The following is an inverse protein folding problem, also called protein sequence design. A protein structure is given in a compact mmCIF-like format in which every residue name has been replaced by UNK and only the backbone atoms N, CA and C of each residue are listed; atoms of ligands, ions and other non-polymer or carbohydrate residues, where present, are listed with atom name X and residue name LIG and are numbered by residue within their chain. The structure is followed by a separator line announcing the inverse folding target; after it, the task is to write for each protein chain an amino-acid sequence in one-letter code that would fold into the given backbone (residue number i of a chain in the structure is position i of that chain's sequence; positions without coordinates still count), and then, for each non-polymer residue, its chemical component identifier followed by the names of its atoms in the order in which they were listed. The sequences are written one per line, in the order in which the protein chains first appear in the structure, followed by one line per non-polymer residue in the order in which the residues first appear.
data_IF_762063371490
#
_entry.id   IF_762063371490
#
_cell.length_a   1.000
_cell.length_b   1.000
_cell.length_c   1.000
_cell.angle_alpha   90.00
_cell.angle_beta   90.00
_cell.angle_gamma   90.00
#
_symmetry.space_group_name_H-M   'P 1'
#
loop_
_entity.id
_entity.type
_entity.pdbx_description
1 polymer ?
#
# COMPACT_ATOMS: atom_id res chain seq x y z
N UNK A 1 -16.94 -63.03 34.17
CA UNK A 1 -16.75 -61.31 34.08
C UNK A 1 -15.65 -61.01 33.91
N UNK A 2 -14.31 -61.67 32.65
CA UNK A 2 -12.99 -61.22 32.46
C UNK A 2 -12.58 -61.13 31.32
N UNK A 3 -13.57 -61.25 30.02
CA UNK A 3 -13.07 -61.32 28.57
C UNK A 3 -13.76 -60.00 27.52
N UNK A 4 -13.87 -59.00 28.22
CA UNK A 4 -14.14 -57.46 27.36
C UNK A 4 -13.56 -56.51 27.56
N UNK A 5 -12.57 -56.73 28.63
CA UNK A 5 -11.40 -55.34 28.37
C UNK A 5 -10.30 -55.36 27.52
N UNK A 6 -9.69 -56.44 27.06
CA UNK A 6 -8.61 -56.60 26.43
C UNK A 6 -8.81 -55.34 25.35
N UNK A 7 -9.76 -55.56 24.53
CA UNK A 7 -10.35 -54.75 23.05
C UNK A 7 -10.17 -53.38 23.52
N UNK A 8 -10.80 -53.08 24.58
CA UNK A 8 -10.86 -51.34 24.90
C UNK A 8 -9.56 -50.91 25.17
N UNK A 9 -8.92 -51.67 26.13
CA UNK A 9 -7.62 -51.12 26.28
C UNK A 9 -6.83 -51.35 25.23
N UNK A 10 -6.72 -51.78 24.10
CA UNK A 10 -6.02 -51.60 23.08
C UNK A 10 -6.50 -50.68 21.95
N UNK A 11 -7.89 -50.73 21.95
CA UNK A 11 -8.50 -49.76 21.00
C UNK A 11 -7.51 -48.11 21.71
N UNK A 12 -7.94 -48.11 23.28
CA UNK A 12 -7.18 -46.84 23.86
C UNK A 12 -5.79 -46.20 23.80
N UNK A 13 -5.44 -47.38 23.84
CA UNK A 13 -3.92 -47.77 23.07
C UNK A 13 -3.64 -47.08 21.82
N UNK A 14 -4.13 -47.80 20.71
CA UNK A 14 -4.31 -46.96 19.56
C UNK A 14 -4.43 -45.20 19.33
N UNK A 15 -5.21 -44.84 19.88
CA UNK A 15 -5.94 -43.98 20.20
C UNK A 15 -5.18 -42.58 20.68
N UNK A 16 -4.42 -42.69 21.79
CA UNK A 16 -3.55 -42.33 22.45
C UNK A 16 -2.07 -41.96 21.46
N UNK A 17 -1.58 -42.90 20.82
CA UNK A 17 -0.89 -43.23 20.20
C UNK A 17 -0.74 -42.54 18.72
N UNK A 18 -2.43 -42.55 18.21
CA UNK A 18 -2.69 -41.69 17.08
C UNK A 18 -2.69 -40.34 17.25
N UNK A 19 -2.97 -39.71 18.87
CA UNK A 19 -3.30 -38.38 18.87
C UNK A 19 -2.19 -37.50 19.19
N UNK A 20 -1.31 -38.62 20.25
CA UNK A 20 0.46 -38.07 19.85
C UNK A 20 0.94 -37.98 18.71
N UNK A 21 0.86 -39.37 17.18
CA UNK A 21 1.17 -38.42 16.39
C UNK A 21 1.29 -37.40 15.33
N UNK A 22 -0.69 -37.41 15.79
CA UNK A 22 -0.87 -35.87 15.39
C UNK A 22 -0.21 -34.48 15.79
N UNK A 23 -0.33 -34.58 17.14
CA UNK A 23 0.42 -33.30 17.72
C UNK A 23 1.84 -32.87 17.40
N UNK A 24 2.78 -34.53 17.49
CA UNK A 24 4.18 -34.68 17.01
C UNK A 24 4.55 -33.96 15.54
N UNK A 25 3.26 -34.68 14.29
CA UNK A 25 3.06 -33.98 12.81
C UNK A 25 3.44 -32.43 13.20
N UNK A 26 2.24 -32.26 13.55
CA UNK A 26 1.71 -30.78 13.65
C UNK A 26 2.68 -29.79 14.40
N UNK A 27 3.68 -30.47 15.85
CA UNK A 27 5.41 -29.60 16.21
C UNK A 27 6.37 -29.86 15.21
N UNK A 28 6.00 -30.51 13.99
CA UNK A 28 6.98 -30.78 13.58
C UNK A 28 6.69 -29.23 12.21
N UNK A 29 5.65 -29.52 11.73
CA UNK A 29 5.27 -29.01 10.47
C UNK A 29 5.16 -27.24 11.13
N UNK A 30 5.33 -26.76 12.17
CA UNK A 30 5.07 -25.73 12.70
C UNK A 30 6.64 -25.20 13.09
N UNK A 31 6.83 -26.46 13.37
CA UNK A 31 8.65 -25.52 13.68
C UNK A 31 9.55 -25.61 12.85
N UNK A 32 9.07 -26.56 11.56
CA UNK A 32 9.58 -26.16 9.69
C UNK A 32 9.46 -24.70 9.46
N UNK A 33 8.04 -24.66 9.41
CA UNK A 33 7.75 -22.89 8.76
C UNK A 33 8.35 -21.72 9.86
N UNK A 34 8.82 -22.38 11.30
CA UNK A 34 9.38 -20.66 11.28
C UNK A 34 11.26 -21.12 11.53
N UNK A 35 11.65 -22.22 10.97
CA UNK A 35 12.90 -22.51 10.72
C UNK A 35 13.37 -21.95 8.85
N UNK A 36 11.92 -22.51 8.07
CA UNK A 36 12.36 -22.07 6.69
C UNK A 36 11.68 -20.41 6.44
N UNK A 37 11.17 -19.67 7.23
CA UNK A 37 11.01 -18.14 6.95
C UNK A 37 11.40 -17.61 5.78
N UNK A 38 10.80 -17.29 4.84
CA UNK A 38 11.81 -16.55 3.59
C UNK A 38 12.05 -15.63 3.69
N UNK A 39 12.33 -14.77 5.10
CA UNK A 39 12.63 -13.28 5.24
C UNK A 39 11.81 -12.34 5.23
N UNK A 40 11.69 -11.20 5.39
CA UNK A 40 11.09 -10.10 5.12
C UNK A 40 11.45 -8.91 3.71
N UNK A 41 10.42 -8.54 3.23
CA UNK A 41 10.66 -7.68 2.06
C UNK A 41 10.78 -6.27 2.60
N UNK A 42 10.87 -5.35 1.81
CA UNK A 42 10.67 -3.61 2.76
C UNK A 42 10.58 -3.44 1.26
N UNK A 43 9.27 -2.45 1.25
CA UNK A 43 8.97 -1.23 -0.21
C UNK A 43 9.28 0.20 0.48
N UNK A 44 9.11 1.07 -0.35
CA UNK A 44 9.38 2.79 -0.31
C UNK A 44 8.72 3.82 -0.50
N UNK A 45 7.56 4.21 -0.16
CA UNK A 45 6.43 5.07 -1.45
C UNK A 45 6.58 6.10 -0.72
N UNK A 46 6.82 7.00 -1.59
CA UNK A 46 6.71 8.37 -1.37
C UNK A 46 5.45 8.75 -2.16
N UNK A 47 4.48 9.43 -1.34
CA UNK A 47 3.49 10.45 -1.39
C UNK A 47 3.41 11.99 -1.67
N UNK A 48 3.66 11.94 -2.59
CA UNK A 48 4.45 13.94 -3.54
C UNK A 48 2.64 14.17 -3.66
N UNK A 49 2.14 14.99 -2.92
CA UNK A 49 1.03 15.67 -2.71
C UNK A 49 1.15 16.92 -2.60
N UNK A 50 -0.03 17.61 -3.14
CA UNK A 50 0.42 19.29 -3.41
C UNK A 50 0.67 19.95 -2.43
N UNK A 51 0.80 19.76 -1.18
CA UNK A 51 0.70 20.51 -0.02
C UNK A 51 2.16 20.19 1.17
N UNK A 52 2.52 18.74 0.38
CA UNK A 52 3.43 18.31 1.69
C UNK A 52 4.29 16.96 0.89
N UNK A 53 5.05 16.14 0.96
CA UNK A 53 6.03 14.87 0.43
C UNK A 53 5.56 14.20 1.84
N UNK A 54 5.37 12.81 2.06
CA UNK A 54 5.50 11.95 2.59
C UNK A 54 5.98 10.62 2.56
N UNK A 55 6.98 10.28 3.30
CA UNK A 55 7.77 8.81 2.97
C UNK A 55 7.22 7.84 3.27
N UNK A 56 6.27 6.69 3.19
CA UNK A 56 6.23 5.14 3.97
C UNK A 56 7.18 4.37 3.92
N UNK A 57 7.34 3.38 4.66
CA UNK A 57 7.81 2.25 4.57
C UNK A 57 7.19 0.98 5.21
N UNK A 58 6.95 0.28 4.05
CA UNK A 58 6.21 -0.86 4.27
C UNK A 58 7.28 -2.05 4.48
N UNK A 59 6.56 -3.24 5.18
CA UNK A 59 7.48 -3.98 5.63
C UNK A 59 6.39 -5.70 4.91
N UNK A 60 6.66 -7.33 4.57
CA UNK A 60 5.82 -8.16 4.42
C UNK A 60 6.57 -9.42 4.06
N UNK A 61 6.24 -10.63 4.58
CA UNK A 61 6.87 -11.76 4.35
C UNK A 61 7.06 -11.64 3.22
N UNK A 62 8.34 -12.57 2.56
CA UNK A 62 8.64 -12.65 0.88
C UNK A 62 7.58 -13.38 0.44
N UNK A 63 6.57 -14.51 0.83
CA UNK A 63 5.73 -15.08 0.42
C UNK A 63 4.67 -14.41 0.48
N UNK A 64 4.01 -14.95 -0.82
CA UNK A 64 3.13 -13.86 -1.37
C UNK A 64 1.44 -14.53 -1.23
N UNK A 65 0.84 -13.67 -0.62
CA UNK A 65 -0.69 -14.11 -1.04
C UNK A 65 -1.53 -14.07 -2.14
N UNK A 66 -1.43 -15.40 -2.96
CA UNK A 66 -2.39 -15.60 -4.26
C UNK A 66 -1.64 -13.91 -5.21
N UNK A 67 -0.30 -13.73 -5.26
CA UNK A 67 0.34 -13.08 -5.81
C UNK A 67 0.40 -11.55 -5.21
N UNK A 68 -0.03 -11.41 -4.16
CA UNK A 68 -0.15 -9.85 -3.29
C UNK A 68 0.66 -10.69 -1.90
N UNK A 69 1.43 -9.25 -2.07
CA UNK A 69 2.25 -9.07 -0.43
C UNK A 69 0.74 -8.75 0.94
N UNK A 70 1.03 -8.98 2.27
CA UNK A 70 0.44 -8.93 3.14
C UNK A 70 1.22 -7.89 4.06
N UNK A 71 1.13 -6.40 3.59
CA UNK A 71 2.24 -5.69 4.43
C UNK A 71 1.79 -4.80 5.38
N UNK A 72 2.71 -4.21 6.09
CA UNK A 72 2.18 -3.58 7.52
C UNK A 72 3.63 -2.11 7.16
N UNK A 73 2.63 -1.13 7.55
CA UNK A 73 3.50 0.14 7.85
C UNK A 73 4.57 0.11 8.63
N UNK A 74 5.73 0.55 8.77
CA UNK A 74 6.56 0.05 9.70
C UNK A 74 7.71 2.03 9.88
N UNK A 75 7.15 2.47 9.54
CA UNK A 75 7.94 4.07 9.13
C UNK A 75 7.00 4.64 8.53
N UNK A 76 6.95 5.84 8.77
CA UNK A 76 6.56 6.92 8.54
C UNK A 76 7.32 8.63 8.61
N UNK A 77 7.19 9.16 7.34
CA UNK A 77 8.18 10.69 7.81
C UNK A 77 7.39 11.30 6.58
N UNK A 78 6.86 13.13 7.35
CA UNK A 78 6.67 13.71 6.97
C UNK A 78 8.05 14.97 6.28
N UNK A 79 8.05 14.82 4.86
CA UNK A 79 9.44 15.32 4.67
C UNK A 79 9.09 17.18 4.78
N UNK A 80 10.00 17.66 5.16
CA UNK A 80 9.72 19.34 5.86
C UNK A 80 9.63 20.18 4.32
N UNK A 81 8.83 21.35 4.51
CA UNK A 81 8.56 22.22 3.68
C UNK A 81 7.13 21.91 2.42
N UNK A 82 7.43 22.47 1.05
CA UNK A 82 5.94 22.39 0.58
C UNK A 82 5.90 21.38 -0.46
N UNK A 83 4.66 20.65 -0.82
CA UNK A 83 4.58 19.82 -1.81
C UNK A 83 5.92 20.06 -2.98
N UNK A 84 6.22 19.11 -3.72
CA UNK A 84 7.66 18.76 -4.86
C UNK A 84 7.00 20.08 -5.78
N UNK A 85 5.54 20.16 -6.31
CA UNK A 85 5.04 20.71 -7.39
C UNK A 85 5.96 22.78 -7.04
N UNK A 86 6.06 22.67 -5.59
CA UNK A 86 6.49 24.27 -5.58
C UNK A 86 7.67 24.42 -5.65
N UNK A 87 8.86 23.21 -6.12
CA UNK A 87 9.90 23.35 -6.28
C UNK A 87 9.95 24.35 -8.01
N UNK A 88 9.40 24.79 -8.88
CA UNK A 88 9.22 24.47 -10.28
C UNK A 88 10.17 25.54 -10.61
N UNK A 89 10.78 26.52 -9.83
CA UNK A 89 12.07 27.48 -9.99
C UNK A 89 13.10 26.48 -9.75
N UNK A 90 13.15 25.90 -8.79
CA UNK A 90 14.10 25.14 -8.60
C UNK A 90 14.37 24.12 -7.94
N UNK A 91 14.47 23.10 -9.09
CA UNK A 91 13.95 21.85 -8.67
C UNK A 91 15.54 20.63 -7.89
N UNK A 92 16.31 21.43 -8.27
CA UNK A 92 18.09 21.40 -7.25
C UNK A 92 17.35 21.91 -5.82
N UNK A 93 16.85 21.84 -5.11
CA UNK A 93 16.78 22.37 -3.60
C UNK A 93 15.84 21.18 -3.60
N UNK A 94 15.08 20.25 -4.20
CA UNK A 94 14.37 19.23 -3.32
C UNK A 94 15.44 18.22 -2.77
N UNK A 95 16.54 18.04 -2.92
CA UNK A 95 17.44 17.22 -2.25
C UNK A 95 17.83 16.99 -0.72
N UNK A 96 17.69 18.19 -0.36
CA UNK A 96 18.08 18.90 0.88
C UNK A 96 17.06 18.45 1.80
N UNK A 97 15.60 18.54 1.59
CA UNK A 97 14.15 18.24 1.86
C UNK A 97 14.25 16.58 2.58
N UNK A 98 14.52 15.71 1.33
CA UNK A 98 14.63 14.50 1.91
C UNK A 98 15.57 13.91 2.19
N UNK A 99 16.76 14.20 2.91
CA UNK A 99 17.82 13.96 3.20
C UNK A 99 17.39 13.36 4.86
N UNK A 100 16.67 14.50 5.68
CA UNK A 100 16.33 13.86 6.76
C UNK A 100 15.15 12.57 7.05
N UNK A 101 14.41 12.46 6.11
CA UNK A 101 13.50 11.23 6.09
C UNK A 101 14.39 9.89 5.36
N UNK A 102 15.37 10.26 4.93
CA UNK A 102 15.94 8.82 3.90
C UNK A 102 17.00 8.42 4.71
N UNK A 103 17.82 9.56 5.75
CA UNK A 103 18.39 8.70 6.74
C UNK A 103 17.32 8.16 7.72
N UNK A 104 16.52 8.16 8.07
CA UNK A 104 15.57 7.42 9.03
C UNK A 104 15.22 6.38 8.14
N UNK A 105 15.38 6.65 6.97
CA UNK A 105 14.53 5.09 6.70
C UNK A 105 15.91 4.05 6.32
N UNK A 106 17.23 4.58 5.89
CA UNK A 106 18.34 4.03 6.13
C UNK A 106 18.47 3.18 7.35
N UNK A 107 18.59 3.86 8.44
CA UNK A 107 18.07 3.20 9.65
C UNK A 107 17.37 2.12 10.16
N UNK A 108 16.27 2.17 9.52
CA UNK A 108 15.09 1.22 9.79
C UNK A 108 15.63 0.30 9.36
N UNK A 109 15.68 0.40 7.58
CA UNK A 109 15.82 -1.21 6.75
C UNK A 109 17.32 -1.60 7.39
N UNK A 110 17.58 -3.16 7.26
CA UNK A 110 18.76 -3.70 7.32
C UNK A 110 19.54 -3.25 6.16
N UNK A 111 20.94 -2.87 6.49
CA UNK A 111 21.66 -2.80 5.03
C UNK A 111 21.60 -3.63 4.21
N UNK A 112 21.73 -5.15 4.38
CA UNK A 112 22.03 -6.02 3.79
C UNK A 112 20.75 -6.41 2.68
N UNK A 113 19.34 -5.79 3.09
CA UNK A 113 18.43 -5.54 1.82
C UNK A 113 18.11 -3.90 1.33
N UNK A 114 19.19 -2.97 1.50
CA UNK A 114 19.05 -2.01 0.75
C UNK A 114 18.82 -2.01 -0.67
N UNK A 115 19.31 -2.94 -0.89
CA UNK A 115 19.74 -2.50 -2.73
C UNK A 115 18.61 -3.40 -3.02
N UNK A 116 17.98 -4.22 -2.38
CA UNK A 116 16.81 -5.46 -2.84
C UNK A 116 15.23 -4.57 -2.34
N UNK A 117 15.18 -3.15 -1.69
CA UNK A 117 14.41 -2.88 -1.18
C UNK A 117 13.93 -1.38 -2.58
N UNK A 118 13.03 -1.84 -2.75
CA UNK A 118 12.35 -0.85 -3.94
C UNK A 118 11.98 0.57 -3.65
N UNK A 119 11.73 1.78 -4.03
CA UNK A 119 11.40 3.05 -4.02
C UNK A 119 10.64 3.83 -4.98
N UNK A 120 9.42 4.27 -4.56
CA UNK A 120 8.20 4.73 -5.41
C UNK A 120 7.89 5.69 -5.48
N UNK A 121 7.65 6.68 -6.31
CA UNK A 121 7.26 7.77 -6.06
C UNK A 121 5.98 8.05 -6.94
N UNK A 122 4.86 8.74 -6.16
CA UNK A 122 3.29 8.86 -6.70
C UNK A 122 3.34 10.56 -6.33
N UNK A 123 3.30 11.05 -7.30
CA UNK A 123 2.65 12.59 -7.03
C UNK A 123 1.25 12.94 -7.65
N UNK A 124 0.36 13.47 -7.15
CA UNK A 124 -0.55 13.70 -7.18
C UNK A 124 -1.30 14.92 -8.23
N UNK A 125 -2.25 15.75 -7.51
CA UNK A 125 -2.52 16.64 -8.30
C UNK A 125 -2.00 18.01 -8.07
N UNK A 126 -1.01 17.99 -7.10
CA UNK A 126 -0.42 19.33 -7.54
C UNK A 126 0.29 19.09 -8.86
N UNK A 127 1.28 18.39 -9.02
CA UNK A 127 2.43 18.04 -10.03
C UNK A 127 1.08 18.09 -11.58
N UNK A 128 0.00 17.32 -11.35
CA UNK A 128 -1.40 17.67 -12.36
C UNK A 128 -1.00 19.03 -12.64
N UNK A 129 -1.49 19.48 -11.58
CA UNK A 129 -1.39 21.30 -11.96
C UNK A 129 -0.76 21.67 -12.50
N UNK A 130 1.34 21.41 -12.09
CA UNK A 130 2.02 22.32 -12.75
C UNK A 130 2.51 21.63 -14.13
N UNK A 131 1.85 20.37 -14.25
CA UNK A 131 2.36 20.07 -15.69
C UNK A 131 1.33 20.52 -17.00
N UNK A 132 -0.01 20.99 -16.20
CA UNK A 132 -0.95 21.65 -17.46
C UNK A 132 -0.44 23.13 -17.38
N UNK A 133 0.38 23.92 -16.51
CA UNK A 133 0.71 25.41 -16.42
C UNK A 133 1.82 25.24 -17.01
N UNK A 134 2.43 24.33 -16.79
CA UNK A 134 4.56 24.14 -17.17
C UNK A 134 4.85 22.75 -17.27
N UNK A 135 5.04 22.18 -18.43
CA UNK A 135 5.49 20.78 -18.62
C UNK A 135 6.66 20.27 -18.58
N UNK A 136 7.29 21.45 -18.80
CA UNK A 136 8.84 21.42 -18.71
C UNK A 136 9.14 21.70 -16.83
N UNK A 137 8.86 22.68 -16.35
CA UNK A 137 8.94 22.27 -15.48
C UNK A 137 8.62 21.68 -14.33
N UNK A 138 7.40 20.89 -14.51
CA UNK A 138 6.84 19.24 -14.18
C UNK A 138 8.02 18.30 -14.68
N UNK A 139 8.15 18.27 -15.57
CA UNK A 139 9.45 17.29 -15.83
C UNK A 139 10.60 17.17 -15.33
N UNK A 140 11.25 18.92 -15.12
CA UNK A 140 12.53 19.13 -14.67
C UNK A 140 12.31 19.04 -12.48
N UNK A 141 11.22 19.11 -12.23
CA UNK A 141 11.21 18.40 -10.93
C UNK A 141 10.97 17.28 -10.67
N UNK A 142 10.12 16.36 -11.30
CA UNK A 142 10.64 14.93 -11.80
C UNK A 142 11.82 14.25 -11.68
N UNK A 143 12.79 14.64 -12.84
CA UNK A 143 13.83 14.45 -13.23
C UNK A 143 15.03 14.94 -11.81
N UNK A 144 14.45 16.03 -11.25
CA UNK A 144 15.53 16.41 -10.14
C UNK A 144 15.59 15.30 -9.20
N UNK A 145 14.30 14.87 -8.66
CA UNK A 145 13.78 13.70 -7.70
C UNK A 145 14.56 12.48 -8.30
N UNK A 146 14.31 11.87 -9.27
CA UNK A 146 14.87 11.04 -10.54
C UNK A 146 16.45 10.71 -10.32
N UNK A 147 17.18 11.87 -10.63
CA UNK A 147 18.68 11.97 -9.95
C UNK A 147 18.94 11.49 -8.50
N UNK A 148 18.12 12.35 -7.44
CA UNK A 148 18.50 11.94 -5.99
C UNK A 148 18.08 11.06 -6.08
N UNK A 149 17.49 9.95 -6.25
CA UNK A 149 16.87 8.50 -5.77
C UNK A 149 18.13 7.71 -5.95
N UNK A 150 18.02 8.08 -7.52
CA UNK A 150 19.32 7.17 -8.16
C UNK A 150 20.65 7.21 -7.69
N UNK A 151 21.28 7.71 -6.98
CA UNK A 151 21.92 7.97 -5.69
C UNK A 151 22.40 7.10 -4.72
N UNK A 152 20.70 6.90 -4.06
CA UNK A 152 20.64 6.76 -2.83
C UNK A 152 21.23 4.59 -3.02
N UNK A 153 20.76 4.17 -1.69
CA UNK A 153 21.26 2.86 -1.50
C UNK A 153 20.13 1.52 -2.33
N UNK A 154 19.35 1.88 -2.33
CA UNK A 154 17.75 1.38 -2.33
C UNK A 154 17.46 1.37 -3.88
N UNK A 155 16.93 0.51 -4.68
CA UNK A 155 16.21 0.26 -6.00
C UNK A 155 15.39 1.56 -6.11
N UNK A 156 15.29 2.43 -6.46
CA UNK A 156 14.27 3.21 -7.32
C UNK A 156 13.96 2.59 -8.79
N UNK A 157 12.45 2.77 -8.63
CA UNK A 157 11.52 2.11 -9.80
C UNK A 157 10.97 3.01 -10.50
N UNK A 158 11.14 4.28 -10.05
CA UNK A 158 11.04 5.64 -10.68
C UNK A 158 10.14 6.44 -9.86
N UNK A 159 9.66 7.57 -10.50
CA UNK A 159 8.88 8.69 -9.91
C UNK A 159 7.72 9.25 -11.36
N UNK A 160 6.60 9.41 -11.01
CA UNK A 160 5.05 9.04 -11.70
C UNK A 160 4.32 10.40 -11.22
N UNK A 161 3.59 10.69 -12.13
CA UNK A 161 2.21 11.80 -11.76
C UNK A 161 1.18 10.88 -12.16
N UNK A 162 0.34 10.37 -11.02
CA UNK A 162 -0.43 9.54 -10.90
C UNK A 162 -1.69 10.33 -11.48
N UNK A 163 -2.63 9.52 -12.19
CA UNK A 163 -3.76 9.55 -12.60
C UNK A 163 -4.79 9.99 -11.83
N UNK A 164 -5.57 10.53 -11.56
CA UNK A 164 -6.45 10.69 -10.02
C UNK A 164 -7.40 9.79 -10.17
N UNK A 165 -7.91 8.57 -11.17
CA UNK A 165 -8.52 7.46 -11.10
C UNK A 165 -7.35 6.23 -9.72
N UNK A 166 -5.98 6.18 -10.79
CA UNK A 166 -5.18 5.46 -9.98
C UNK A 166 -5.06 6.12 -8.32
N UNK A 167 -5.32 7.21 -8.14
CA UNK A 167 -5.36 7.90 -6.52
C UNK A 167 -6.23 7.30 -5.77
N UNK A 168 -7.22 7.65 -6.53
CA UNK A 168 -8.85 6.85 -6.05
C UNK A 168 -8.93 5.68 -5.61
N UNK A 169 -8.29 4.73 -6.47
CA UNK A 169 -8.42 3.13 -6.36
C UNK A 169 -7.21 2.98 -5.37
N UNK A 170 -6.13 3.17 -5.24
CA UNK A 170 -4.90 3.78 -4.70
C UNK A 170 -5.50 3.55 -3.17
N UNK A 171 -6.48 4.87 -2.86
CA UNK A 171 -6.83 4.73 -1.61
C UNK A 171 -7.99 3.75 -1.03
N UNK A 172 -9.12 3.78 -1.79
CA UNK A 172 -9.89 2.94 -2.03
C UNK A 172 -9.44 0.90 -1.23
N UNK A 173 -8.46 0.75 -1.74
CA UNK A 173 -7.60 -0.53 -1.64
C UNK A 173 -6.67 -0.49 -0.05
N UNK A 174 -6.24 0.59 -0.04
CA UNK A 174 -6.21 1.18 1.04
C UNK A 174 -6.60 1.04 2.26
N UNK A 175 -8.12 1.72 2.33
CA UNK A 175 -8.97 1.58 3.49
C UNK A 175 -9.82 0.35 3.70
N UNK A 176 -9.85 -0.60 2.84
CA UNK A 176 -9.88 -2.12 2.38
C UNK A 176 -9.33 -3.02 2.60
N UNK A 177 -7.89 -3.00 2.49
CA UNK A 177 -6.85 -3.44 2.98
C UNK A 177 -6.72 -3.50 4.74
N UNK A 178 -6.99 -2.46 5.21
CA UNK A 178 -6.55 -1.97 6.86
C UNK A 178 -7.98 -2.07 7.52
N UNK A 179 -9.30 -2.57 7.24
CA UNK A 179 -10.24 -2.98 7.23
C UNK A 179 -10.49 -4.79 7.44
N UNK A 180 -9.73 -5.41 6.44
CA UNK A 180 -9.50 -6.77 6.42
C UNK A 180 -10.91 -7.01 5.49
N UNK A 181 -10.74 -6.26 4.45
CA UNK A 181 -12.16 -6.62 3.74
C UNK A 181 -12.00 -7.56 2.48
N UNK A 182 -10.43 -7.83 2.27
CA UNK A 182 -9.64 -8.65 1.32
C UNK A 182 -9.56 -9.60 1.59
N UNK A 183 -8.51 -9.82 3.10
CA UNK A 183 -8.11 -11.08 3.92
C UNK A 183 -8.66 -10.84 5.42
N UNK A 184 -9.24 -12.35 5.66
CA UNK A 184 -8.97 -12.46 7.10
C UNK A 184 -8.34 -14.03 7.39
N UNK A 185 -7.61 -13.91 9.15
CA UNK A 185 -7.18 -15.21 9.46
C UNK A 185 -8.13 -16.23 9.83
N UNK A 186 -8.43 -17.45 9.22
CA UNK A 186 -9.37 -18.74 9.48
C UNK A 186 -8.89 -19.20 11.01
N UNK A 187 -9.69 -20.11 11.13
CA UNK A 187 -9.08 -20.98 12.55
C UNK A 187 -7.68 -21.42 12.63
N UNK A 188 -7.30 -21.78 11.50
CA UNK A 188 -5.85 -22.41 11.15
C UNK A 188 -5.09 -20.93 10.76
N UNK A 189 -5.27 -19.86 11.06
CA UNK A 189 -3.89 -18.56 10.52
C UNK A 189 -3.78 -19.27 9.67
N UNK A 190 -4.73 -19.48 8.48
CA UNK A 190 -4.34 -19.35 6.74
C UNK A 190 -5.31 -17.92 6.09
N UNK A 191 -4.57 -17.51 5.59
CA UNK A 191 -5.20 -15.90 4.69
C UNK A 191 -6.27 -16.61 4.05
N UNK A 192 -7.39 -15.84 4.46
CA UNK A 192 -8.72 -16.47 3.52
C UNK A 192 -9.67 -15.27 2.63
N UNK A 193 -10.17 -15.35 1.79
CA UNK A 193 -10.87 -14.35 1.48
C UNK A 193 -12.53 -14.27 2.04
N UNK A 194 -12.68 -12.96 3.07
CA UNK A 194 -13.81 -12.89 3.80
C UNK A 194 -14.65 -13.70 3.48
N UNK A 195 -15.75 -14.62 3.64
CA UNK A 195 -17.20 -14.55 3.17
C UNK A 195 -18.42 -13.99 3.53
N UNK A 196 -18.48 -13.01 2.74
CA UNK A 196 -19.87 -12.44 2.77
C UNK A 196 -19.72 -11.25 3.13
N UNK A 197 -18.45 -10.65 3.42
CA UNK A 197 -18.01 -9.07 3.07
C UNK A 197 -18.16 -8.53 2.26
N UNK A 198 -18.44 -6.98 2.21
CA UNK A 198 -18.57 -5.62 1.23
C UNK A 198 -16.87 -4.89 1.51
N UNK A 199 -16.93 -4.56 0.61
CA UNK A 199 -16.18 -3.51 0.68
C UNK A 199 -16.58 -2.05 1.11
N UNK A 200 -16.14 -1.27 1.92
CA UNK A 200 -16.31 0.50 1.85
C UNK A 200 -15.95 1.16 0.77
N UNK A 201 -16.78 2.22 0.45
CA UNK A 201 -16.07 3.24 -0.34
C UNK A 201 -15.12 3.80 0.40
N UNK A 202 -14.58 4.79 -0.44
CA UNK A 202 -13.31 5.60 -0.21
C UNK A 202 -13.46 6.84 -0.59
N UNK A 203 -13.16 8.20 0.40
CA UNK A 203 -13.61 9.54 -0.18
C UNK A 203 -12.27 10.08 0.82
N UNK A 204 -11.08 11.03 -0.10
CA UNK A 204 -10.16 11.78 -0.08
C UNK A 204 -10.45 13.06 -0.51
N UNK A 205 -10.01 13.91 0.58
CA UNK A 205 -9.85 15.22 0.41
C UNK A 205 -7.89 15.96 0.27
N UNK A 206 -7.74 16.18 -0.53
CA UNK A 206 -6.46 16.10 -0.83
C UNK A 206 -6.27 18.12 -1.00
N UNK A 207 -5.12 18.63 -1.22
CA UNK A 207 -4.87 20.10 -1.31
C UNK A 207 -5.26 20.80 -2.62
N UNK A 208 -5.34 19.95 -3.39
CA UNK A 208 -5.52 20.31 -5.09
C UNK A 208 -6.78 19.31 -5.93
N UNK A 209 -7.29 18.09 -5.17
CA UNK A 209 -7.75 17.44 -5.43
C UNK A 209 -8.91 16.90 -4.81
N UNK A 210 -9.96 16.33 -4.66
CA UNK A 210 -10.97 15.23 -4.19
C UNK A 210 -11.19 13.96 -4.83
N UNK A 211 -11.09 12.55 -4.16
CA UNK A 211 -11.90 11.76 -4.65
C UNK A 211 -12.75 10.95 -4.19
N UNK A 212 -13.76 10.16 -5.27
CA UNK A 212 -14.71 8.75 -4.53
C UNK A 212 -13.88 7.80 -5.56
N UNK A 213 -14.31 6.84 -4.24
CA UNK A 213 -13.83 5.25 -5.62
C UNK A 213 -15.16 4.36 -4.47
N UNK A 214 -15.84 3.23 -5.33
CA UNK A 214 -16.77 2.64 -4.54
C UNK A 214 -16.92 1.58 -5.25
N UNK A 215 -17.87 0.32 -5.12
CA UNK A 215 -17.89 -0.59 -6.19
C UNK A 215 -19.70 -0.54 -5.74
N UNK A 216 -20.01 0.34 -7.05
CA UNK A 216 -21.28 0.13 -7.46
C UNK A 216 -22.39 -0.90 -7.30
N UNK A 217 -23.35 -0.95 -6.60
CA UNK A 217 -24.36 -2.23 -6.47
C UNK A 217 -24.92 -2.99 -7.68
N UNK A 218 -24.88 -1.53 -8.99
CA UNK A 218 -25.56 -2.40 -10.45
C UNK A 218 -24.38 -1.95 -11.03
N UNK A 219 -23.82 -3.53 -11.27
CA UNK A 219 -22.98 -3.39 -12.09
C UNK A 219 -23.15 -3.62 -13.91
N UNK A 220 -23.97 -3.19 -14.40
CA UNK A 220 -25.01 -2.78 -15.31
C UNK A 220 -24.48 -1.85 -15.92
N UNK A 221 -24.52 -0.56 -15.23
CA UNK A 221 -24.39 0.54 -15.43
C UNK A 221 -22.58 1.12 -15.54
N UNK A 222 -22.14 0.52 -17.18
CA UNK A 222 -20.19 0.63 -17.66
C UNK A 222 -20.67 2.77 -17.52
N UNK A 223 -19.92 2.66 -16.01
CA UNK A 223 -19.46 4.62 -16.08
C UNK A 223 -18.67 4.47 -16.35
N UNK A 224 -18.75 5.42 -17.12
CA UNK A 224 -17.20 6.02 -18.03
C UNK A 224 -15.71 5.51 -17.38
N UNK A 225 -16.04 5.95 -15.66
CA UNK A 225 -14.78 5.99 -14.78
C UNK A 225 -14.67 4.82 -14.03
N UNK A 226 -14.95 3.39 -14.25
CA UNK A 226 -14.85 2.27 -14.03
C UNK A 226 -13.22 1.40 -14.14
N UNK A 227 -12.07 1.22 -12.52
CA UNK A 227 -11.13 0.49 -12.73
C UNK A 227 -11.54 -0.60 -12.40
N UNK A 228 -10.75 -1.89 -13.38
CA UNK A 228 -10.31 -3.62 -12.86
C UNK A 228 -9.39 -3.43 -12.44
N UNK A 229 -9.04 -3.74 -10.78
CA UNK A 229 -8.20 -4.20 -10.27
C UNK A 229 -8.18 -6.11 -9.61
N UNK A 230 -6.98 -6.31 -9.38
CA UNK A 230 -7.29 -8.40 -9.29
C UNK A 230 -6.08 -7.48 -7.72
N UNK A 231 -7.06 -8.36 -6.44
CA UNK A 231 -6.06 -8.54 -5.73
C UNK A 231 -6.38 -9.75 -4.74
N UNK A 232 -5.24 -10.66 -4.66
CA UNK A 232 -5.91 -11.77 -3.56
C UNK A 232 -6.21 -12.77 -4.38
N UNK A 233 -6.42 -12.62 -5.68
CA UNK A 233 -6.98 -13.62 -6.81
C UNK A 233 -8.61 -12.92 -7.27
N UNK A 234 -8.85 -12.02 -6.77
CA UNK A 234 -10.40 -11.18 -6.99
C UNK A 234 -10.07 -10.52 -7.54
N UNK A 235 -10.95 -10.37 -8.53
CA UNK A 235 -11.32 -9.38 -9.61
C UNK A 235 -12.49 -7.97 -9.09
N UNK A 236 -11.97 -6.46 -8.90
CA UNK A 236 -13.04 -5.47 -8.33
C UNK A 236 -12.96 -4.88 -9.29
N UNK A 237 -14.27 -4.27 -9.39
CA UNK A 237 -14.92 -2.97 -10.43
C UNK A 237 -14.88 -2.13 -9.62
N UNK A 238 -14.07 -1.26 -9.95
CA UNK A 238 -13.89 0.23 -8.90
C UNK A 238 -14.50 1.19 -9.84
N UNK A 239 -15.61 2.00 -9.24
CA UNK A 239 -16.22 3.08 -9.77
C UNK A 239 -15.02 4.53 -8.97
N UNK A 240 -14.15 5.31 -9.50
CA UNK A 240 -13.37 6.53 -9.30
C UNK A 240 -13.58 7.40 -10.10
N UNK A 241 -13.58 8.32 -9.17
CA UNK A 241 -13.46 10.19 -9.88
C UNK A 241 -12.42 10.65 -9.15
N UNK A 242 -11.73 11.67 -9.48
CA UNK A 242 -10.93 12.62 -9.68
C UNK A 242 -11.65 14.37 -9.63
N UNK A 243 -12.26 14.84 -8.72
CA UNK A 243 -12.35 16.13 -8.87
C UNK A 243 -10.74 17.19 -8.78
N UNK A 244 -10.36 17.60 -9.58
CA UNK A 244 -9.36 18.41 -10.00
C UNK A 244 -9.62 19.98 -9.62
N UNK A 245 -8.70 20.70 -8.90
CA UNK A 245 -9.21 21.76 -8.44
C UNK A 245 -10.33 21.77 -7.14
N UNK A 246 -10.49 20.95 -6.92
CA UNK A 246 -11.68 20.91 -5.51
C UNK A 246 -11.06 19.92 -4.41
N UNK A 247 -9.93 20.35 -4.56
CA UNK A 247 -9.04 20.17 -3.03
C UNK A 247 -9.12 20.70 -1.94
N UNK A 248 -8.87 20.85 -0.82
CA UNK A 248 -9.20 22.14 -0.33
C UNK A 248 -8.82 23.13 -0.43
N UNK A 249 -7.22 23.40 -0.74
CA UNK A 249 -6.34 24.34 -0.72
C UNK A 249 -6.52 25.69 -1.98
N UNK A 250 -6.99 24.18 -3.35
CA UNK A 250 -7.79 25.46 -4.65
C UNK A 250 -8.88 25.50 -4.42
N UNK A 251 -9.67 24.85 -3.88
CA UNK A 251 -11.25 25.30 -3.39
C UNK A 251 -11.24 26.72 -2.68
N UNK A 252 -9.99 26.98 -2.07
CA UNK A 252 -10.13 28.00 -0.72
C UNK A 252 -9.43 29.29 -1.64
N UNK A 253 -8.70 28.95 -2.92
CA UNK A 253 -8.50 29.87 -3.77
C UNK A 253 -9.27 30.06 -4.99
N UNK A 254 -10.31 29.74 -5.24
CA UNK A 254 -11.26 29.91 -5.79
C UNK A 254 -12.40 30.47 -5.47
N UNK A 255 -12.28 30.08 -4.14
CA UNK A 255 -13.66 31.23 -3.14
C UNK A 255 -12.89 32.83 -3.36
N UNK A 256 -11.51 32.63 -2.95
CA UNK A 256 -11.68 34.32 -2.79
C UNK A 256 -11.19 34.79 -3.87
N UNK A 257 -10.83 34.21 -5.30
CA UNK A 257 -11.10 34.85 -6.38
C UNK A 257 -12.62 35.27 -7.08
N UNK A 258 -13.54 34.63 -6.39
CA UNK A 258 -15.25 35.15 -6.76
C UNK A 258 -15.00 36.18 -5.70
N UNK A 259 -14.61 36.31 -4.21
CA UNK A 259 -15.11 37.12 -3.65
C UNK A 259 -14.34 38.21 -3.85
N UNK A 260 -13.18 38.56 -5.09
CA UNK A 260 -12.72 39.95 -5.14
C UNK A 260 -12.78 40.07 -6.61
N UNK A 261 -14.07 39.55 -7.20
CA UNK A 261 -14.59 39.79 -8.78
C UNK A 261 -16.06 41.20 -8.10
#
# INVERSE_FOLDING_TARGET
RMLTRTPSVVAQVFLLLSIVLVIAIAVIQINQQQILSPGLKYGIVLDAGSSRTTVYVYEWPAEKENDTGVVSQTFKCNVKGPGISSYESNPGALAKPFDDCLNKVKERIPVNLHKNTSVYLGATAGMRLLRLQNETAANEVLASIQNYFRAQPFEFRGAQIITGPEEGVYGWITANYLMGNFLERNLWRTWVHPYGKETVGALDLGGASTQISFIPEDSQENFNSTLQVKLYGYSYNVYTHSFQCYGRDEAEKRLLALLLQ
#
